data_IF_785706994844
#
_entry.id   IF_785706994844
#
_cell.length_a   1.000
_cell.length_b   1.000
_cell.length_c   1.000
_cell.angle_alpha   90.00
_cell.angle_beta   90.00
_cell.angle_gamma   90.00
#
_symmetry.space_group_name_H-M   'P 1'
#
loop_
_entity.id
_entity.type
_entity.pdbx_description
1 polymer ?
#
# COMPACT_ATOMS: atom_id res chain seq x y z
N UNK A 1 42.74 22.84 10.68
CA UNK A 1 42.52 22.37 10.12
C UNK A 1 41.87 21.65 9.95
N UNK A 2 41.62 21.47 9.89
CA UNK A 2 41.07 20.37 9.61
C UNK A 2 40.17 20.77 9.52
N UNK A 3 39.84 20.31 9.34
CA UNK A 3 39.05 19.37 9.65
C UNK A 3 38.22 19.51 9.01
N UNK A 4 37.90 19.21 9.44
CA UNK A 4 36.62 18.96 9.25
C UNK A 4 36.50 18.37 9.16
N UNK A 5 35.88 18.24 8.83
CA UNK A 5 35.26 17.54 8.92
C UNK A 5 34.36 17.30 8.64
N UNK A 6 33.93 17.06 8.81
CA UNK A 6 33.67 16.52 8.26
C UNK A 6 32.52 16.06 8.56
N UNK A 7 32.69 16.03 8.84
CA UNK A 7 31.89 15.65 8.66
C UNK A 7 30.87 14.75 8.44
N UNK A 8 30.49 15.01 8.18
CA UNK A 8 29.48 14.49 8.74
C UNK A 8 29.21 14.26 7.86
N UNK A 9 28.66 13.84 8.21
CA UNK A 9 27.76 13.28 7.59
C UNK A 9 27.45 12.61 7.86
N UNK A 10 27.25 12.64 8.07
CA UNK A 10 26.18 11.95 7.94
C UNK A 10 25.47 11.40 7.73
N UNK A 11 25.31 11.48 7.58
CA UNK A 11 24.31 11.02 8.04
C UNK A 11 23.67 11.17 7.68
N UNK A 12 23.20 10.60 7.33
CA UNK A 12 22.13 10.31 7.41
C UNK A 12 21.55 9.80 7.25
N UNK A 13 21.94 9.39 6.78
CA UNK A 13 21.26 9.24 6.61
C UNK A 13 20.46 8.17 6.91
N UNK A 14 19.96 8.39 6.78
CA UNK A 14 19.87 7.46 7.21
C UNK A 14 18.73 7.10 7.12
N UNK A 15 18.13 7.55 7.07
CA UNK A 15 17.40 7.08 7.01
C UNK A 15 16.23 6.28 6.54
N UNK A 16 15.87 5.44 6.55
CA UNK A 16 15.38 4.38 5.87
C UNK A 16 14.36 4.42 5.78
N UNK A 17 14.46 4.47 4.81
CA UNK A 17 12.96 5.22 3.74
C UNK A 17 11.97 4.16 4.04
N UNK A 18 10.73 4.09 4.47
CA UNK A 18 9.58 2.88 4.27
C UNK A 18 10.29 2.78 2.50
N UNK A 19 9.41 2.01 2.05
CA UNK A 19 9.74 0.94 0.77
C UNK A 19 8.64 1.67 -0.27
N UNK A 20 8.35 3.13 -0.15
CA UNK A 20 7.44 3.44 -1.23
C UNK A 20 8.21 2.96 -2.59
N UNK A 21 7.25 2.65 -3.39
CA UNK A 21 7.62 2.99 -4.96
C UNK A 21 6.60 3.40 -5.83
N UNK A 22 6.91 3.71 -6.88
CA UNK A 22 5.73 3.96 -8.30
C UNK A 22 5.32 2.67 -8.43
N UNK A 23 3.70 2.50 -8.44
CA UNK A 23 3.06 1.35 -9.16
C UNK A 23 2.15 1.51 -10.23
N UNK A 24 1.00 0.46 -10.37
CA UNK A 24 0.06 0.50 -11.16
C UNK A 24 -0.94 -0.27 -10.52
N UNK A 25 -2.52 0.65 -9.89
CA UNK A 25 -3.10 0.27 -9.21
C UNK A 25 -4.13 0.38 -10.34
N UNK A 26 -5.30 -0.76 -9.51
CA UNK A 26 -6.61 -1.08 -10.22
C UNK A 26 -7.73 -1.25 -8.70
N UNK A 27 -9.03 -0.68 -9.19
CA UNK A 27 -10.05 -0.94 -8.08
C UNK A 27 -10.98 -0.61 -8.70
N UNK A 28 -12.23 -1.58 -8.56
CA UNK A 28 -13.33 -1.53 -9.29
C UNK A 28 -14.00 0.04 -9.31
N UNK A 29 -13.97 0.53 -8.49
CA UNK A 29 -14.08 1.92 -8.49
C UNK A 29 -14.02 2.89 -9.47
N UNK A 30 -12.59 3.13 -9.64
CA UNK A 30 -11.41 3.96 -10.02
C UNK A 30 -10.96 3.44 -11.31
N UNK A 31 -10.99 2.19 -11.71
CA UNK A 31 -10.38 1.74 -12.71
C UNK A 31 -8.32 1.57 -12.73
N UNK A 32 -8.11 1.94 -13.48
CA UNK A 32 -6.48 1.65 -13.99
C UNK A 32 -5.99 2.91 -13.33
N UNK A 33 -4.94 3.44 -12.23
CA UNK A 33 -4.55 4.83 -12.02
C UNK A 33 -2.78 4.66 -11.65
N UNK A 34 -2.51 5.16 -11.42
CA UNK A 34 -0.77 5.36 -11.23
C UNK A 34 -0.64 5.19 -9.60
N UNK A 35 -0.37 4.45 -9.15
CA UNK A 35 -0.21 4.95 -7.53
C UNK A 35 0.82 4.61 -7.25
N UNK A 36 1.21 4.78 -5.82
CA UNK A 36 2.60 4.67 -4.69
C UNK A 36 1.89 3.53 -3.91
N UNK A 37 2.82 2.66 -3.98
CA UNK A 37 2.90 1.22 -3.08
C UNK A 37 3.63 1.52 -1.71
N UNK A 38 3.44 1.19 -0.93
CA UNK A 38 4.49 1.24 0.32
C UNK A 38 3.78 -0.47 1.15
N UNK A 39 4.75 -0.65 1.56
CA UNK A 39 4.94 -1.93 1.98
C UNK A 39 4.72 -1.56 3.51
N UNK A 40 4.00 -2.79 4.13
CA UNK A 40 3.92 -2.27 5.74
C UNK A 40 4.34 -3.27 6.80
N UNK A 41 4.49 -4.61 6.71
CA UNK A 41 5.05 -5.49 6.89
C UNK A 41 5.64 -6.65 6.58
N UNK A 42 6.29 -7.31 7.60
CA UNK A 42 7.04 -8.69 6.68
C UNK A 42 5.61 -9.70 5.95
N UNK A 43 4.81 -9.80 6.57
CA UNK A 43 3.87 -10.69 5.50
C UNK A 43 3.00 -10.17 4.10
N UNK A 44 3.27 -8.89 4.09
CA UNK A 44 3.12 -8.53 2.56
C UNK A 44 1.96 -7.57 2.61
N UNK A 45 1.61 -7.38 3.75
CA UNK A 45 0.42 -6.01 3.72
C UNK A 45 1.27 -4.98 3.10
N UNK A 46 0.46 -4.05 2.49
CA UNK A 46 0.59 -2.92 2.06
C UNK A 46 -0.30 -2.27 1.92
N UNK A 47 -0.25 -0.88 1.33
CA UNK A 47 -0.42 0.55 1.33
C UNK A 47 -0.88 1.03 -0.50
N UNK A 48 -1.63 1.27 -1.23
CA UNK A 48 -1.38 2.05 -2.14
C UNK A 48 -2.20 3.37 -2.00
N UNK A 49 -1.50 4.86 -2.65
CA UNK A 49 -2.23 6.12 -2.45
C UNK A 49 -2.03 6.69 -3.84
N UNK A 50 -3.04 7.40 -4.09
CA UNK A 50 -2.46 8.49 -5.22
C UNK A 50 -3.26 9.59 -4.71
N UNK A 51 -3.11 10.82 -5.65
CA UNK A 51 -3.38 12.26 -5.01
C UNK A 51 -4.96 12.14 -5.79
N UNK A 52 -5.99 12.48 -5.21
CA UNK A 52 -7.72 12.54 -5.75
C UNK A 52 -8.02 10.78 -5.36
N UNK A 53 -7.37 9.84 -4.76
CA UNK A 53 -7.79 8.72 -5.10
C UNK A 53 -8.26 8.20 -3.33
N UNK A 54 -8.81 7.18 -3.01
CA UNK A 54 -8.52 7.04 -1.52
C UNK A 54 -7.42 5.63 -1.59
N UNK A 55 -6.70 5.70 -0.09
CA UNK A 55 -5.46 5.11 0.12
C UNK A 55 -6.26 4.02 0.66
N UNK A 56 -5.74 2.57 0.19
CA UNK A 56 -6.13 1.85 0.65
C UNK A 56 -5.10 0.36 1.35
N UNK A 57 -5.45 -0.17 2.64
CA UNK A 57 -4.61 -0.70 3.21
C UNK A 57 -4.82 -2.29 3.43
N UNK A 58 -3.83 -2.83 1.96
CA UNK A 58 -4.55 -4.35 2.42
C UNK A 58 -3.96 -5.17 3.65
N UNK A 59 -4.10 -5.79 4.78
CA UNK A 59 -3.41 -6.27 6.03
C UNK A 59 -3.69 -7.94 5.71
N UNK A 60 -2.44 -8.49 5.50
CA UNK A 60 -2.51 -10.12 5.34
C UNK A 60 -3.19 -10.76 6.58
N UNK A 61 -3.88 -11.31 6.38
CA UNK A 61 -4.51 -12.23 7.80
C UNK A 61 -3.97 -13.68 7.84
N UNK A 62 -3.32 -13.89 6.75
CA UNK A 62 -3.11 -15.47 6.56
C UNK A 62 -2.90 -15.56 4.84
N UNK A 63 -2.14 -16.32 4.34
CA UNK A 63 -1.49 -16.37 3.23
C UNK A 63 -2.62 -16.62 2.11
N UNK A 64 -3.09 -15.73 1.24
CA UNK A 64 -3.74 -15.59 0.36
C UNK A 64 -5.25 -15.18 0.57
N UNK A 65 -5.06 -14.02 2.16
CA UNK A 65 -6.80 -13.80 2.82
C UNK A 65 -6.13 -12.70 3.67
N UNK A 66 -6.80 -11.68 2.99
CA UNK A 66 -6.80 -9.99 3.84
C UNK A 66 -7.92 -9.46 3.93
N UNK A 67 -7.57 -8.50 5.26
CA UNK A 67 -8.77 -7.47 5.71
C UNK A 67 -8.32 -6.13 4.70
N UNK A 68 -9.31 -5.75 4.56
CA UNK A 68 -9.12 -4.32 3.62
C UNK A 68 -9.76 -3.06 4.31
N UNK A 69 -8.63 -1.73 4.46
CA UNK A 69 -9.35 -0.55 5.18
C UNK A 69 -9.01 0.42 3.54
N UNK A 70 -10.21 1.52 4.14
CA UNK A 70 -9.72 2.67 3.01
C UNK A 70 -10.01 3.68 4.16
N UNK A 71 -9.01 4.51 3.63
CA UNK A 71 -9.18 6.42 4.11
C UNK A 71 -9.75 6.89 2.48
N UNK A 72 -10.73 7.53 2.93
CA UNK A 72 -11.44 8.14 1.91
C UNK A 72 -10.94 9.72 1.69
N UNK A 73 -10.68 10.40 3.21
CA UNK A 73 -9.85 11.84 3.13
C UNK A 73 -8.77 11.96 3.71
N UNK A 74 -7.78 12.79 3.01
CA UNK A 74 -6.62 12.97 3.32
C UNK A 74 -6.98 13.55 4.79
N UNK A 75 -5.87 12.54 6.29
CA UNK A 75 -5.95 13.12 7.51
C UNK A 75 -7.06 12.04 7.76
N UNK A 76 -8.15 11.45 7.70
CA UNK A 76 -9.27 10.55 7.57
C UNK A 76 -8.69 9.64 8.14
N UNK A 77 -9.90 8.73 9.01
CA UNK A 77 -9.71 7.33 9.60
C UNK A 77 -9.86 6.49 8.85
N UNK A 78 -9.01 5.09 8.97
CA UNK A 78 -9.22 4.03 7.92
C UNK A 78 -10.87 3.44 8.53
N UNK A 79 -11.39 3.16 7.59
CA UNK A 79 -12.83 2.38 7.20
C UNK A 79 -12.87 1.19 6.78
N UNK A 80 -13.09 -0.07 7.51
CA UNK A 80 -13.04 -1.19 7.01
C UNK A 80 -13.76 -1.84 5.89
N UNK A 81 -13.32 -1.96 4.96
CA UNK A 81 -14.26 -2.78 3.86
C UNK A 81 -15.00 -4.00 3.63
N UNK A 82 -16.10 -4.10 3.62
CA UNK A 82 -16.60 -5.17 3.59
C UNK A 82 -15.85 -6.59 2.74
N UNK A 83 -16.04 -7.58 4.17
CA UNK A 83 -15.64 -9.24 3.55
C UNK A 83 -14.05 -8.87 3.69
N UNK A 84 -13.81 -10.29 3.71
CA UNK A 84 -12.63 -10.87 3.40
C UNK A 84 -11.78 -10.92 2.12
N UNK A 85 -10.90 -10.45 1.71
CA UNK A 85 -10.65 -10.40 0.03
C UNK A 85 -9.72 -11.07 0.01
N UNK A 86 -9.87 -12.04 -1.17
CA UNK A 86 -9.04 -13.31 -1.74
C UNK A 86 -7.99 -12.95 -2.87
N UNK A 87 -7.08 -13.60 -2.65
CA UNK A 87 -5.56 -13.25 -3.22
C UNK A 87 -6.46 -13.86 -5.00
N UNK A 88 -6.42 -13.41 -6.16
CA UNK A 88 -6.87 -13.86 -7.19
C UNK A 88 -6.03 -14.94 -7.75
N UNK A 89 -6.88 -15.98 -8.43
CA UNK A 89 -5.83 -16.67 -9.09
C UNK A 89 -5.25 -16.35 -10.31
N UNK A 90 -6.25 -15.71 -11.21
CA UNK A 90 -5.96 -15.08 -11.97
C UNK A 90 -4.76 -14.20 -12.36
N UNK A 91 -4.54 -13.13 -11.10
CA UNK A 91 -3.28 -12.72 -10.99
C UNK A 91 -3.23 -11.74 -9.51
N UNK A 92 -1.96 -12.48 -8.90
CA UNK A 92 -1.40 -12.96 -7.83
C UNK A 92 -1.94 -11.26 -7.24
N UNK A 93 -1.07 -9.96 -8.26
CA UNK A 93 -1.34 -8.75 -7.67
C UNK A 93 -2.87 -8.12 -7.06
N UNK A 94 -3.76 -8.78 -7.24
CA UNK A 94 -5.17 -8.60 -7.56
C UNK A 94 -5.78 -8.92 -6.09
N UNK A 95 -6.65 -8.89 -5.41
CA UNK A 95 -7.77 -9.14 -4.19
C UNK A 95 -8.91 -8.90 -4.42
N UNK A 96 -9.95 -9.94 -3.99
CA UNK A 96 -11.53 -9.50 -4.41
C UNK A 96 -12.13 -9.99 -3.05
N UNK A 97 -13.10 -9.30 -2.79
CA UNK A 97 -14.10 -9.54 -1.78
C UNK A 97 -14.72 -10.12 -1.86
N UNK A 98 -14.60 -11.27 -1.25
CA UNK A 98 -15.75 -12.80 -1.16
C UNK A 98 -17.37 -11.89 -0.72
N UNK A 99 -17.84 -10.81 0.14
CA UNK A 99 -18.92 -10.36 0.02
C UNK A 99 -19.48 -9.43 -0.97
N UNK A 100 -18.05 -8.62 -1.77
CA UNK A 100 -18.98 -7.55 -2.73
C UNK A 100 -18.42 -7.53 -4.10
N UNK A 101 -17.42 -8.37 -4.26
CA UNK A 101 -16.75 -8.97 -5.58
C UNK A 101 -15.95 -7.85 -5.48
N UNK A 102 -15.87 -6.55 -4.95
CA UNK A 102 -15.15 -5.56 -5.17
C UNK A 102 -13.82 -5.68 -5.13
N UNK A 103 -12.79 -5.58 -6.29
CA UNK A 103 -11.38 -6.15 -6.87
C UNK A 103 -10.55 -4.58 -6.45
N UNK A 104 -9.47 -5.22 -6.20
CA UNK A 104 -7.84 -4.26 -5.70
C UNK A 104 -6.92 -4.86 -6.60
N UNK A 105 -6.19 -4.49 -7.40
CA UNK A 105 -4.82 -4.93 -7.33
C UNK A 105 -3.85 -4.28 -7.60
N UNK A 106 -2.92 -4.17 -7.09
CA UNK A 106 -1.31 -3.39 -7.26
C UNK A 106 -0.31 -4.11 -7.87
N UNK A 107 0.39 -3.07 -9.38
CA UNK A 107 1.52 -4.09 -9.74
C UNK A 107 2.89 -3.40 -9.42
#
# INVERSE_FOLDING_TARGET
MRLLLGVVAVAAMIAAPAFAKDADCYTTDDGDYPCNFESLDAAGSFEISAPGKPTFQVWIDRPGEASVGAVFEAGGRSVPLPGTYDRSEEDGACWVSRETEAELCAW
#
